data_IF_803299887574
#
_entry.id   IF_803299887574
#
_cell.length_a   1.000
_cell.length_b   1.000
_cell.length_c   1.000
_cell.angle_alpha   90.00
_cell.angle_beta   90.00
_cell.angle_gamma   90.00
#
_symmetry.space_group_name_H-M   'P 1'
#
loop_
_entity.id
_entity.type
_entity.pdbx_description
1 polymer ?
#
# COMPACT_ATOMS: atom_id res chain seq x y z
N UNK A 1 -4.01 -8.67 -4.48
CA UNK A 1 -3.91 -8.35 -5.35
C UNK A 1 -4.82 -8.54 -6.71
N UNK A 2 -4.70 -7.27 -7.45
CA UNK A 2 -5.48 -7.54 -9.05
C UNK A 2 -4.47 -7.23 -9.80
N UNK A 3 -5.36 -7.84 -11.24
CA UNK A 3 -3.99 -8.07 -12.10
C UNK A 3 -3.52 -6.67 -12.86
N UNK A 4 -4.27 -6.09 -12.46
CA UNK A 4 -3.61 -3.91 -12.73
C UNK A 4 -2.99 -3.34 -11.77
N UNK A 5 -2.92 -3.95 -10.51
CA UNK A 5 -2.07 -3.75 -9.42
C UNK A 5 -0.70 -4.33 -9.37
N UNK A 6 -0.83 -5.52 -9.89
CA UNK A 6 0.29 -6.34 -9.97
C UNK A 6 1.05 -5.24 -11.53
N UNK A 7 0.54 -5.25 -11.79
CA UNK A 7 1.38 -4.40 -13.62
C UNK A 7 2.05 -3.07 -12.84
N UNK A 8 1.02 -2.96 -12.20
CA UNK A 8 1.34 -1.06 -11.56
C UNK A 8 2.53 -1.30 -10.76
N UNK A 9 2.48 -2.11 -9.82
CA UNK A 9 3.68 -2.43 -8.97
C UNK A 9 5.13 -3.04 -9.41
N UNK A 10 4.86 -3.76 -10.63
CA UNK A 10 5.57 -4.44 -11.68
C UNK A 10 6.76 -2.86 -12.44
N UNK A 11 5.92 -1.94 -12.79
CA UNK A 11 6.24 -0.84 -13.42
C UNK A 11 6.70 0.48 -12.30
N UNK A 12 6.66 -0.24 -11.41
CA UNK A 12 6.74 0.78 -10.09
C UNK A 12 8.09 0.61 -9.74
N UNK A 13 9.56 0.73 -10.39
CA UNK A 13 10.59 0.52 -9.70
C UNK A 13 11.54 1.16 -9.53
N UNK A 14 11.14 2.25 -8.82
CA UNK A 14 11.72 3.07 -7.58
C UNK A 14 10.63 3.02 -6.34
N UNK A 15 11.69 2.57 -5.31
CA UNK A 15 10.97 2.76 -3.57
C UNK A 15 10.25 3.61 -3.64
N UNK A 16 9.70 4.81 -3.95
CA UNK A 16 9.18 5.93 -3.39
C UNK A 16 7.78 5.51 -4.28
N UNK A 17 8.14 5.39 -5.51
CA UNK A 17 6.71 4.77 -6.44
C UNK A 17 5.81 3.22 -6.04
N UNK A 18 7.16 2.53 -5.87
CA UNK A 18 6.46 1.16 -5.49
C UNK A 18 5.31 1.47 -3.71
N UNK A 19 5.99 1.85 -2.93
CA UNK A 19 5.49 2.31 -1.83
C UNK A 19 4.17 3.14 -1.93
N UNK A 20 4.32 4.11 -2.99
CA UNK A 20 2.75 4.94 -3.03
C UNK A 20 1.30 3.91 -3.87
N UNK A 21 2.53 3.02 -4.83
CA UNK A 21 1.48 1.91 -5.23
C UNK A 21 1.18 1.05 -4.13
N UNK A 22 1.87 0.23 -3.03
CA UNK A 22 0.88 -0.13 -2.74
C UNK A 22 0.47 0.57 -1.39
N UNK A 23 0.65 1.82 -1.42
CA UNK A 23 -0.54 2.72 0.01
C UNK A 23 -1.74 2.52 -0.87
N UNK A 24 -1.89 2.89 -1.74
CA UNK A 24 -3.06 3.18 -3.05
C UNK A 24 -3.71 1.69 -2.71
N UNK A 25 -2.74 1.02 -3.25
CA UNK A 25 -4.00 -0.78 -3.29
C UNK A 25 -4.75 -0.76 -2.11
N UNK A 26 -3.75 -0.90 -0.75
CA UNK A 26 -4.33 -0.66 0.90
C UNK A 26 -5.51 0.14 0.91
N UNK A 27 -5.34 1.36 0.52
CA UNK A 27 -6.76 2.54 0.49
C UNK A 27 -7.88 1.95 -0.12
N UNK A 28 -7.55 1.26 -1.94
CA UNK A 28 -8.48 0.80 -2.18
C UNK A 28 -9.38 -0.27 -1.70
N UNK A 29 -8.10 -0.87 -0.87
CA UNK A 29 -8.87 -2.31 0.16
C UNK A 29 -9.89 -1.51 1.20
N UNK A 30 -9.87 -0.95 1.88
CA UNK A 30 -10.74 0.06 2.82
C UNK A 30 -11.88 0.87 2.25
N UNK A 31 -12.16 1.37 1.28
CA UNK A 31 -12.59 1.65 0.32
C UNK A 31 -13.76 0.62 -0.14
N UNK A 32 -13.24 -0.44 -0.68
CA UNK A 32 -14.26 -1.94 -0.77
C UNK A 32 -14.98 -2.35 0.59
N UNK A 33 -14.27 -1.69 1.69
CA UNK A 33 -14.82 -2.52 3.80
C UNK A 33 -15.73 -1.31 3.35
N UNK A 34 -15.48 -0.01 2.88
CA UNK A 34 -16.58 0.84 3.30
C UNK A 34 -16.45 1.97 4.47
N UNK A 35 -14.79 1.30 4.68
CA UNK A 35 -14.39 2.17 5.79
C UNK A 35 -13.15 3.91 5.45
N UNK A 36 -13.69 4.95 5.61
CA UNK A 36 -13.35 6.12 5.15
C UNK A 36 -11.97 6.61 5.89
N UNK A 37 -10.54 6.22 5.18
CA UNK A 37 -9.52 6.13 5.82
C UNK A 37 -8.75 7.73 4.83
N UNK A 38 -9.19 8.14 4.12
CA UNK A 38 -8.51 9.49 3.47
C UNK A 38 -7.97 9.39 2.43
N UNK A 39 -7.77 8.15 1.85
CA UNK A 39 -6.68 8.04 0.34
C UNK A 39 -6.84 7.57 -0.40
N UNK A 40 -8.09 6.88 -0.86
CA UNK A 40 -8.86 6.73 -2.12
C UNK A 40 -9.97 7.21 -2.22
N UNK A 41 -10.21 7.82 -3.32
CA UNK A 41 -11.52 8.26 -3.79
C UNK A 41 -12.11 7.88 -5.34
N UNK A 42 -12.87 6.82 -5.38
CA UNK A 42 -12.48 6.21 -7.03
C UNK A 42 -13.06 7.67 -7.83
N UNK A 43 -12.38 7.96 -8.88
CA UNK A 43 -12.62 8.95 -10.10
C UNK A 43 -12.71 7.65 -11.35
N UNK A 44 -13.30 8.13 -12.44
CA UNK A 44 -13.25 7.65 -13.88
C UNK A 44 -12.19 7.51 -14.08
N UNK A 45 -11.25 8.48 -14.40
CA UNK A 45 -9.49 8.14 -14.77
C UNK A 45 -8.61 7.06 -14.01
N UNK A 46 -9.15 7.30 -12.26
CA UNK A 46 -8.64 6.16 -11.70
C UNK A 46 -8.98 4.84 -11.68
N UNK A 47 -10.43 4.92 -12.37
CA UNK A 47 -10.77 3.45 -12.87
C UNK A 47 -9.92 2.89 -13.63
N UNK A 48 -9.85 3.29 -15.02
CA UNK A 48 -8.90 2.77 -15.80
C UNK A 48 -7.12 2.90 -15.77
N UNK A 49 -6.81 3.08 -14.75
CA UNK A 49 -5.39 3.10 -14.45
C UNK A 49 -5.54 1.66 -13.25
N UNK A 50 -6.24 1.85 -12.59
CA UNK A 50 -6.13 0.65 -11.22
C UNK A 50 -7.36 -0.61 -11.06
N UNK A 51 -7.87 -0.23 -12.24
CA UNK A 51 -8.87 -1.76 -12.77
C UNK A 51 -10.15 -1.74 -12.13
N UNK A 52 -10.65 -2.79 -11.95
CA UNK A 52 -12.03 -3.02 -10.96
C UNK A 52 -11.21 -3.09 -9.30
N UNK A 53 -12.23 -2.59 -8.83
CA UNK A 53 -12.40 -2.65 -7.31
C UNK A 53 -11.80 -3.60 -7.12
N UNK A 54 -11.28 -4.05 -5.80
CA UNK A 54 -10.81 -5.07 -5.04
C UNK A 54 -11.71 -6.19 -4.17
N UNK A 55 -12.14 -7.12 -4.98
CA UNK A 55 -13.21 -8.35 -4.12
C UNK A 55 -12.55 -9.26 -3.34
N UNK A 56 -13.94 -9.75 -2.41
CA UNK A 56 -13.36 -10.29 -1.53
C UNK A 56 -14.56 -10.34 -0.42
N UNK A 57 -14.30 -11.20 0.81
CA UNK A 57 -14.77 -11.31 1.76
C UNK A 57 -14.44 -10.26 3.12
N UNK A 58 -15.02 -9.54 4.01
CA UNK A 58 -14.52 -8.95 4.40
C UNK A 58 -13.36 -9.23 5.16
N UNK A 59 -13.04 -10.32 5.61
CA UNK A 59 -11.54 -11.22 6.70
C UNK A 59 -10.38 -10.90 5.34
N UNK A 60 -11.45 -11.04 4.27
CA UNK A 60 -10.18 -11.25 3.09
C UNK A 60 -9.55 -10.18 2.61
N UNK A 61 -10.31 -8.77 2.46
CA UNK A 61 -10.29 -7.39 2.59
C UNK A 61 -8.69 -7.27 3.54
N UNK A 62 -9.47 -7.67 4.97
CA UNK A 62 -8.41 -7.19 5.65
C UNK A 62 -6.92 -8.01 5.98
N UNK A 63 -7.33 -9.16 5.42
CA UNK A 63 -5.72 -10.16 5.66
C UNK A 63 -5.19 -9.96 4.52
N UNK A 64 -5.47 -8.99 3.10
CA UNK A 64 -5.23 -8.40 1.87
C UNK A 64 -4.79 -7.36 2.04
N UNK A 65 -5.01 -6.47 3.09
CA UNK A 65 -4.19 -5.17 3.98
C UNK A 65 -3.45 -5.50 4.32
N UNK A 66 -3.32 -6.23 5.40
CA UNK A 66 -2.29 -6.78 6.28
C UNK A 66 -1.07 -7.40 5.53
N UNK A 67 -1.15 -8.34 4.32
CA UNK A 67 0.20 -8.46 3.37
C UNK A 67 0.34 -7.32 2.49
N UNK A 68 -0.33 -6.67 2.15
CA UNK A 68 0.14 -5.32 1.34
C UNK A 68 0.95 -4.34 2.20
N UNK A 69 0.58 -4.33 3.84
CA UNK A 69 1.39 -3.17 4.79
C UNK A 69 2.86 -4.30 5.15
N UNK A 70 3.03 -5.62 5.05
CA UNK A 70 4.31 -6.14 5.35
C UNK A 70 5.31 -6.20 3.71
N UNK A 71 4.35 -6.53 2.72
CA UNK A 71 4.93 -6.35 1.59
C UNK A 71 5.74 -4.71 1.55
N UNK A 72 5.35 -3.72 1.96
CA UNK A 72 5.81 -2.75 1.57
C UNK A 72 6.83 -2.20 2.72
N UNK A 73 6.77 -2.93 4.13
CA UNK A 73 8.06 -3.08 4.87
C UNK A 73 9.31 -3.46 4.48
N UNK A 74 8.85 -4.94 4.03
CA UNK A 74 9.82 -6.16 3.43
C UNK A 74 10.32 -5.29 2.19
N UNK A 75 9.32 -4.25 1.12
CA UNK A 75 10.54 -3.88 0.70
C UNK A 75 11.26 -2.25 1.00
N UNK A 76 10.66 -1.99 1.40
CA UNK A 76 12.17 -0.96 2.28
C UNK A 76 12.87 -1.68 2.96
N UNK A 77 12.74 -2.57 4.10
CA UNK A 77 13.72 -2.92 4.30
C UNK A 77 14.88 -3.76 3.64
N UNK A 78 14.37 -4.61 2.47
CA UNK A 78 15.13 -4.90 1.46
C UNK A 78 16.20 -4.09 0.67
N UNK A 79 15.13 -2.88 0.46
CA UNK A 79 16.19 -1.70 -0.73
C UNK A 79 17.20 -0.82 0.77
N UNK A 80 16.99 -1.03 2.18
CA UNK A 80 17.77 -0.56 2.67
C UNK A 80 19.29 -1.79 3.05
N UNK A 81 18.80 -2.78 2.74
CA UNK A 81 19.45 -3.85 2.57
C UNK A 81 20.41 -4.19 1.58
N UNK A 82 19.56 -3.37 0.70
CA UNK A 82 20.42 -3.79 -0.62
C UNK A 82 19.76 -2.87 -1.94
N UNK A 83 21.17 -1.78 -1.55
CA UNK A 83 20.64 -0.30 -2.02
C UNK A 83 20.79 -0.19 -3.52
N UNK A 84 21.23 -1.41 -4.23
CA UNK A 84 21.32 -2.09 -5.71
C UNK A 84 19.82 -2.52 -6.40
N UNK A 85 19.18 -2.95 -5.32
CA UNK A 85 17.56 -3.39 -6.23
C UNK A 85 17.11 -2.40 -6.66
N UNK A 86 16.82 -1.21 -5.68
CA UNK A 86 16.41 0.21 -6.43
C UNK A 86 16.73 0.82 -7.55
N UNK A 87 16.37 0.57 -8.84
CA UNK A 87 16.91 1.13 -9.98
C UNK A 87 17.45 2.27 -9.98
N UNK A 88 18.94 2.05 -10.26
CA UNK A 88 20.18 3.25 -10.56
C UNK A 88 19.60 4.05 -11.77
N UNK A 89 20.17 5.54 -11.04
CA UNK A 89 19.57 6.80 -11.51
C UNK A 89 19.83 6.79 -13.08
N UNK A 90 19.30 7.04 -14.01
CA UNK A 90 20.22 7.73 -15.48
C UNK A 90 20.57 8.82 -14.93
N UNK A 91 21.79 9.30 -15.47
CA UNK A 91 22.21 10.39 -14.96
C UNK A 91 21.88 11.50 -16.36
N UNK A 92 21.71 11.19 -16.97
CA UNK A 92 21.09 12.06 -18.27
C UNK A 92 19.79 12.39 -18.36
N UNK A 93 18.99 11.41 -17.48
CA UNK A 93 17.24 12.20 -17.15
C UNK A 93 17.21 13.04 -16.18
N UNK A 94 17.25 14.31 -16.58
CA UNK A 94 16.74 15.35 -15.38
C UNK A 94 15.53 15.04 -14.61
N UNK A 95 15.67 15.15 -13.48
CA UNK A 95 14.04 15.51 -12.78
C UNK A 95 14.02 13.72 -11.91
N UNK A 96 14.91 13.16 -11.99
CA UNK A 96 15.35 11.40 -11.01
C UNK A 96 15.68 12.20 -9.78
N UNK A 97 14.72 11.20 -8.60
CA UNK A 97 15.71 11.74 -7.76
C UNK A 97 16.38 10.83 -7.57
N UNK A 98 17.25 10.75 -6.58
CA UNK A 98 18.50 10.06 -5.49
C UNK A 98 17.81 8.74 -4.88
N UNK A 99 18.26 7.67 -4.86
CA UNK A 99 17.97 6.93 -3.64
C UNK A 99 17.59 7.34 -2.39
N UNK A 100 18.55 8.20 -2.04
CA UNK A 100 19.27 9.21 -0.71
C UNK A 100 17.65 10.67 -0.45
N UNK A 101 17.06 10.42 -1.44
CA UNK A 101 15.99 11.08 -1.59
C UNK A 101 14.84 10.27 -1.70
N UNK A 102 14.63 9.16 -2.30
CA UNK A 102 13.44 8.62 -2.80
C UNK A 102 13.10 7.47 -1.19
N UNK A 103 14.24 6.89 -0.78
CA UNK A 103 14.41 5.96 0.09
C UNK A 103 13.20 7.18 1.38
N UNK A 104 14.22 8.08 2.33
CA UNK A 104 13.51 9.04 2.91
C UNK A 104 11.47 9.03 2.75
N UNK A 105 11.54 9.69 1.49
CA UNK A 105 9.95 9.40 1.02
C UNK A 105 9.28 8.51 1.28
N UNK A 106 9.48 7.26 0.58
CA UNK A 106 9.17 5.86 0.99
C UNK A 106 8.65 5.91 2.30
N UNK A 107 9.47 5.27 3.37
CA UNK A 107 9.57 5.74 4.72
C UNK A 107 8.58 6.69 5.32
N UNK A 108 8.25 8.07 4.70
CA UNK A 108 7.30 8.69 5.31
C UNK A 108 5.92 8.72 5.08
N UNK A 109 6.04 7.95 3.73
CA UNK A 109 4.77 8.01 2.97
C UNK A 109 3.76 6.57 3.59
N UNK A 110 4.94 5.82 3.84
CA UNK A 110 4.12 4.37 4.97
C UNK A 110 4.17 4.67 6.10
N UNK A 111 4.58 5.97 6.42
CA UNK A 111 4.58 6.58 7.93
C UNK A 111 2.82 7.13 8.16
N UNK A 112 2.85 8.32 7.42
CA UNK A 112 1.75 8.71 7.07
C UNK A 112 0.41 7.80 6.94
N UNK A 113 0.53 6.76 5.71
CA UNK A 113 -0.53 5.99 5.44
C UNK A 113 -0.73 5.32 6.72
N UNK A 114 -0.09 4.53 7.44
CA UNK A 114 0.05 3.94 8.83
C UNK A 114 -0.85 4.82 9.88
N UNK A 115 -0.45 6.10 10.25
CA UNK A 115 -1.21 6.77 10.93
C UNK A 115 -2.92 7.18 10.39
N UNK A 116 -3.14 7.20 9.51
CA UNK A 116 -4.53 7.40 9.41
C UNK A 116 -4.77 5.86 9.27
N UNK A 117 -4.54 5.00 9.16
CA UNK A 117 -5.48 3.43 8.81
C UNK A 117 -5.86 3.00 10.43
N UNK A 118 -4.39 3.27 11.51
CA UNK A 118 -4.27 2.86 12.47
C UNK A 118 -6.14 3.30 13.12
N UNK A 119 -6.26 4.36 13.66
CA UNK A 119 -7.49 4.63 14.14
C UNK A 119 -8.49 3.72 13.66
N UNK A 120 -8.44 3.71 12.21
CA UNK A 120 -9.97 2.71 11.83
C UNK A 120 -9.91 1.42 12.10
N UNK A 121 -8.55 0.58 12.25
CA UNK A 121 -8.69 -0.63 12.60
C UNK A 121 -8.87 -0.78 14.14
N UNK A 122 -8.23 -0.10 14.63
CA UNK A 122 -8.86 0.08 16.61
C UNK A 122 -10.47 0.30 16.40
N UNK A 123 -11.06 1.17 15.92
CA UNK A 123 -12.51 0.69 15.89
C UNK A 123 -13.22 -0.17 15.32
N UNK A 124 -12.90 -1.07 14.10
CA UNK A 124 -13.04 -1.93 13.82
C UNK A 124 -12.49 -3.61 14.39
N UNK A 125 -11.08 -3.36 15.20
CA UNK A 125 -11.27 -4.17 15.84
C UNK A 125 -12.46 -4.10 17.57
N UNK A 126 -12.44 -2.68 18.17
CA UNK A 126 -13.66 -2.93 18.62
C UNK A 126 -14.87 -3.35 18.38
N UNK A 127 -15.33 -3.05 17.43
CA UNK A 127 -17.12 -3.49 16.32
C UNK A 127 -16.70 -4.43 16.41
N UNK A 128 -15.96 -5.26 15.80
CA UNK A 128 -15.95 -7.25 15.52
C UNK A 128 -16.50 -7.63 16.72
N UNK A 129 -17.28 -8.79 16.39
CA UNK A 129 -17.92 -9.73 17.48
C UNK A 129 -17.13 -11.54 16.58
N UNK A 130 -16.60 -11.14 15.39
CA UNK A 130 -16.30 -12.19 14.26
C UNK A 130 -14.77 -12.51 14.67
N UNK A 131 -14.36 -13.38 15.04
CA UNK A 131 -13.26 -14.18 15.67
C UNK A 131 -12.22 -14.02 14.51
N UNK A 132 -12.79 -14.36 13.53
CA UNK A 132 -11.98 -14.35 12.05
C UNK A 132 -11.36 -12.87 11.76
N UNK A 133 -12.22 -11.75 11.85
CA UNK A 133 -12.31 -10.57 11.43
C UNK A 133 -11.45 -9.85 12.57
N UNK A 134 -11.65 -10.80 13.60
CA UNK A 134 -10.96 -9.52 14.82
C UNK A 134 -9.45 -10.65 14.85
N UNK A 135 -8.71 -11.88 14.73
CA UNK A 135 -7.81 -12.56 13.76
C UNK A 135 -7.31 -11.47 12.77
N UNK A 136 -8.03 -11.12 12.09
CA UNK A 136 -7.39 -10.85 10.62
C UNK A 136 -6.88 -9.47 10.66
N UNK A 137 -7.31 -8.58 11.64
CA UNK A 137 -7.28 -7.43 12.37
C UNK A 137 -5.73 -7.29 13.12
N UNK A 138 -6.23 -8.57 14.47
CA UNK A 138 -5.12 -8.07 15.27
C UNK A 138 -3.55 -9.21 14.76
N UNK A 139 -3.63 -9.98 14.20
CA UNK A 139 -2.80 -10.71 14.09
C UNK A 139 -1.23 -10.13 14.05
N UNK A 140 -0.42 -10.19 15.02
CA UNK A 140 0.89 -9.24 15.20
C UNK A 140 1.76 -10.66 14.76
#
# INVERSE_FOLDING_TARGET
>A
MTDAEIELVRDSQWIDLRINVLVRMIDRRFAALGIAVGGWKESEKDSKIWGEPPAGTRPELFWDIRHLLQKAIDDIDDTYEHPNVDKSMDPTKKGEKKLSDRFPAAVKDLGKAARRYLPALKAELEASKDEKEVGSISAS
#
